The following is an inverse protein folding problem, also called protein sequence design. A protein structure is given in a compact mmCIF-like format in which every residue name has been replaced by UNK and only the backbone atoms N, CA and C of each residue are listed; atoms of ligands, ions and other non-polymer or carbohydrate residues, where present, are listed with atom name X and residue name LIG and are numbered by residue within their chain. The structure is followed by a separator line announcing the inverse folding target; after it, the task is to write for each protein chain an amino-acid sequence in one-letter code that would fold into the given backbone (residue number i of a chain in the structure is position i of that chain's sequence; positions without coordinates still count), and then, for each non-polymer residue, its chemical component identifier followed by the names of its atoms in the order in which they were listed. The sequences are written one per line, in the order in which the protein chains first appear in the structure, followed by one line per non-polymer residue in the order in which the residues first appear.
data_IF_737360057962
#
_entry.id   IF_737360057962
#
_cell.length_a   1.000
_cell.length_b   1.000
_cell.length_c   1.000
_cell.angle_alpha   90.00
_cell.angle_beta   90.00
_cell.angle_gamma   90.00
#
_symmetry.space_group_name_H-M   'P 1'
#
loop_
_entity.id
_entity.type
_entity.pdbx_description
1 polymer ?
#
# COMPACT_ATOMS: atom_id res chain seq x y z
N UNK A 1 -85.92 -9.37 53.57
CA UNK A 1 -86.43 -8.39 53.13
C UNK A 1 -86.88 -8.39 52.08
N UNK A 2 -87.72 -7.84 50.70
CA UNK A 2 -87.69 -7.72 49.42
C UNK A 2 -87.73 -6.22 49.65
N UNK A 3 -87.01 -5.69 48.46
CA UNK A 3 -86.87 -4.68 48.33
C UNK A 3 -87.87 -3.71 47.22
N UNK A 4 -88.15 -4.41 46.80
CA UNK A 4 -89.74 -4.02 45.74
C UNK A 4 -91.05 -4.23 46.87
N UNK A 5 -91.11 -4.30 47.93
CA UNK A 5 -92.42 -4.40 48.85
C UNK A 5 -92.26 -3.10 49.75
N UNK A 6 -91.01 -2.94 49.82
CA UNK A 6 -90.58 -1.83 51.07
C UNK A 6 -90.36 -0.23 50.83
N UNK A 7 -91.12 0.86 50.38
CA UNK A 7 -90.73 2.16 50.03
C UNK A 7 -90.07 2.78 50.54
N UNK A 8 -89.30 2.47 51.64
CA UNK A 8 -88.29 3.00 52.63
C UNK A 8 -87.21 2.89 52.29
N UNK A 9 -86.73 1.74 51.25
CA UNK A 9 -85.74 1.27 51.20
C UNK A 9 -85.24 1.63 49.31
N UNK A 10 -84.05 1.89 49.56
CA UNK A 10 -83.28 2.82 48.32
C UNK A 10 -81.81 1.99 48.14
N UNK A 11 -81.83 2.41 46.81
CA UNK A 11 -80.68 1.30 45.84
C UNK A 11 -79.75 2.12 45.51
N UNK A 12 -78.24 2.43 45.79
CA UNK A 12 -77.54 3.04 45.31
C UNK A 12 -76.01 2.41 44.77
N UNK A 13 -75.70 2.76 43.99
CA UNK A 13 -74.26 2.15 43.33
C UNK A 13 -72.99 2.78 43.83
N UNK A 14 -72.18 2.28 44.87
CA UNK A 14 -71.02 2.24 45.52
C UNK A 14 -69.79 2.05 45.38
N UNK A 15 -68.66 1.80 45.45
CA UNK A 15 -67.68 1.48 45.17
C UNK A 15 -67.30 -0.10 44.46
N UNK A 16 -68.15 -0.37 43.28
CA UNK A 16 -68.27 -1.60 42.68
C UNK A 16 -69.43 -2.29 42.83
N UNK A 17 -70.38 -2.11 43.93
CA UNK A 17 -71.52 -2.26 44.77
C UNK A 17 -72.32 -1.53 44.81
N UNK A 18 -73.96 -2.08 44.79
CA UNK A 18 -75.02 -1.97 45.19
C UNK A 18 -75.31 -2.01 46.28
N UNK A 19 -75.64 -0.84 46.73
CA UNK A 19 -75.84 -0.85 48.65
C UNK A 19 -77.09 -0.83 49.12
N UNK A 20 -78.14 -1.56 50.04
CA UNK A 20 -79.60 -1.06 49.99
C UNK A 20 -79.35 -0.08 51.60
N UNK A 21 -79.98 0.84 51.38
CA UNK A 21 -80.41 1.68 52.12
C UNK A 21 -81.36 1.81 52.97
N UNK A 22 -82.01 2.41 54.06
CA UNK A 22 -83.01 2.52 54.30
C UNK A 22 -83.05 3.72 55.29
N UNK A 23 -84.72 4.36 54.92
CA UNK A 23 -84.73 5.89 55.17
C UNK A 23 -85.67 5.92 56.21
N UNK A 24 -85.10 6.47 57.31
CA UNK A 24 -86.31 6.63 58.79
C UNK A 24 -86.78 7.61 59.02
N UNK A 25 -86.82 8.60 57.83
CA UNK A 25 -87.42 9.74 57.35
C UNK A 25 -88.73 9.90 56.84
N UNK A 26 -89.58 10.60 57.07
CA UNK A 26 -90.95 9.86 56.21
C UNK A 26 -90.71 10.83 55.36
N UNK A 27 -91.24 10.57 53.69
CA UNK A 27 -91.48 11.13 52.95
C UNK A 27 -91.98 12.65 52.61
N UNK A 28 -90.93 13.70 52.31
CA UNK A 28 -91.47 14.82 52.56
C UNK A 28 -90.83 16.06 53.29
N UNK A 29 -90.01 15.76 54.60
CA UNK A 29 -89.47 16.14 55.73
C UNK A 29 -88.25 16.64 55.09
N UNK A 30 -87.59 17.71 55.84
CA UNK A 30 -86.85 17.96 55.23
C UNK A 30 -84.95 17.04 55.51
N UNK A 31 -84.65 16.36 54.99
CA UNK A 31 -83.35 15.37 55.21
C UNK A 31 -82.07 15.77 55.79
N UNK A 32 -82.24 15.03 56.66
CA UNK A 32 -80.40 15.23 57.39
C UNK A 32 -80.02 14.61 57.89
N UNK A 33 -78.53 14.98 57.12
CA UNK A 33 -77.61 13.80 57.92
C UNK A 33 -77.56 12.95 58.49
N UNK A 34 -77.79 11.46 58.44
CA UNK A 34 -78.04 10.41 59.23
C UNK A 34 -79.09 9.38 58.92
N UNK A 35 -80.19 10.35 58.30
CA UNK A 35 -81.87 9.53 58.22
C UNK A 35 -81.55 8.57 57.10
N UNK A 36 -80.62 8.28 56.68
CA UNK A 36 -80.38 6.91 55.66
C UNK A 36 -79.13 6.21 56.45
N UNK A 37 -79.64 4.81 56.85
CA UNK A 37 -78.14 3.99 57.07
C UNK A 37 -77.96 2.75 56.34
N UNK A 38 -77.05 2.10 55.96
CA UNK A 38 -76.91 1.16 55.27
C UNK A 38 -77.62 -0.05 55.90
N UNK A 39 -78.45 -0.69 55.40
CA UNK A 39 -78.92 -2.17 55.94
C UNK A 39 -78.63 -3.11 55.45
N UNK A 40 -77.53 -2.93 54.52
CA UNK A 40 -77.13 -3.76 53.94
C UNK A 40 -76.27 -4.21 52.43
N UNK A 41 -75.69 -4.83 51.76
CA UNK A 41 -75.43 -5.07 50.15
C UNK A 41 -76.84 -6.06 49.62
N UNK A 42 -76.63 -5.86 48.67
CA UNK A 42 -77.44 -6.71 47.45
C UNK A 42 -76.61 -7.61 46.66
N UNK A 43 -76.42 -8.66 46.90
CA UNK A 43 -75.83 -9.53 45.92
C UNK A 43 -77.11 -10.06 44.92
N UNK A 44 -76.60 -9.19 43.95
CA UNK A 44 -77.76 -9.00 42.99
C UNK A 44 -78.03 -10.52 42.10
N UNK A 45 -77.44 -11.42 42.45
CA UNK A 45 -78.11 -12.62 42.01
C UNK A 45 -78.96 -13.62 42.52
N UNK A 46 -79.43 -13.43 43.70
CA UNK A 46 -80.39 -13.81 44.83
C UNK A 46 -81.46 -12.81 44.58
N UNK A 47 -81.55 -11.31 44.63
CA UNK A 47 -82.74 -10.85 45.01
C UNK A 47 -83.53 -9.85 43.82
N UNK A 48 -83.48 -9.93 42.66
CA UNK A 48 -84.41 -9.17 41.72
C UNK A 48 -85.23 -10.20 40.62
N UNK A 49 -84.91 -11.07 41.13
CA UNK A 49 -86.24 -12.43 40.24
C UNK A 49 -87.57 -11.72 39.96
N UNK A 50 -87.71 -10.78 38.89
CA UNK A 50 -88.65 -11.11 38.22
C UNK A 50 -88.53 -12.49 37.34
N UNK A 51 -89.93 -13.01 37.29
CA UNK A 51 -89.92 -14.63 36.93
C UNK A 51 -89.40 -14.76 35.77
N UNK A 52 -89.12 -13.56 34.77
CA UNK A 52 -88.88 -13.70 33.09
C UNK A 52 -87.11 -13.13 33.20
N UNK A 53 -86.25 -13.13 34.14
CA UNK A 53 -84.81 -13.48 33.95
C UNK A 53 -83.84 -12.80 33.20
N UNK A 54 -84.30 -11.59 32.26
CA UNK A 54 -83.06 -11.25 31.11
C UNK A 54 -82.12 -10.46 31.68
N UNK A 55 -80.90 -11.18 31.46
CA UNK A 55 -79.70 -10.81 31.91
C UNK A 55 -79.38 -8.87 31.67
N UNK A 56 -80.00 -8.57 30.65
CA UNK A 56 -79.79 -7.52 29.95
C UNK A 56 -80.53 -5.99 31.02
N UNK A 57 -81.75 -6.29 31.81
CA UNK A 57 -82.26 -5.59 32.20
C UNK A 57 -81.31 -5.21 33.58
N UNK A 58 -80.94 -5.80 34.21
CA UNK A 58 -80.37 -6.09 35.76
C UNK A 58 -78.54 -4.99 34.86
N UNK A 59 -78.44 -5.55 33.71
CA UNK A 59 -77.13 -4.95 33.19
C UNK A 59 -77.45 -3.35 32.91
N UNK A 60 -78.97 -2.90 32.33
CA UNK A 60 -78.97 -2.03 32.05
C UNK A 60 -79.23 -0.62 33.23
N UNK A 61 -79.85 -1.84 34.21
CA UNK A 61 -80.26 -0.56 35.52
C UNK A 61 -79.23 -0.58 36.36
N UNK A 62 -78.06 -1.61 36.63
CA UNK A 62 -76.88 -1.46 37.29
C UNK A 62 -75.96 -0.24 36.44
N UNK A 63 -76.20 -0.53 35.29
CA UNK A 63 -75.54 0.41 33.91
C UNK A 63 -76.05 2.40 34.17
N UNK A 64 -77.13 2.31 34.60
CA UNK A 64 -77.70 3.82 34.88
C UNK A 64 -77.28 3.94 36.18
N UNK A 65 -77.40 3.00 37.12
CA UNK A 65 -77.00 3.29 38.68
C UNK A 65 -75.30 3.78 38.62
N UNK A 66 -74.56 2.99 38.03
CA UNK A 66 -73.20 2.85 38.41
C UNK A 66 -72.89 4.40 37.47
N UNK A 67 -73.28 5.25 36.28
CA UNK A 67 -73.79 6.59 35.78
C UNK A 67 -73.86 7.29 36.28
N UNK A 68 -74.30 6.99 38.09
CA UNK A 68 -75.09 8.23 38.59
C UNK A 68 -74.88 7.16 40.30
N UNK A 69 -73.73 7.87 40.79
CA UNK A 69 -73.45 7.60 42.04
C UNK A 69 -73.91 8.13 42.68
N UNK A 70 -74.58 9.52 42.50
CA UNK A 70 -75.14 10.39 43.68
C UNK A 70 -76.59 10.33 43.44
N UNK A 71 -77.15 9.06 42.51
CA UNK A 71 -78.80 9.00 42.74
C UNK A 71 -78.84 7.78 43.80
N UNK A 72 -80.01 8.05 44.32
CA UNK A 72 -80.74 6.89 45.24
C UNK A 72 -82.37 6.43 44.66
N UNK A 73 -82.02 5.53 44.26
CA UNK A 73 -84.06 5.22 43.84
C UNK A 73 -84.40 3.89 44.90
N UNK A 74 -85.80 4.35 44.85
CA UNK A 74 -86.62 3.41 45.74
C UNK A 74 -87.26 2.29 44.15
N UNK A 75 -88.49 1.08 45.29
CA UNK A 75 -88.94 0.29 44.26
C UNK A 75 -90.36 1.21 43.29
N UNK A 76 -90.62 2.37 43.89
CA UNK A 76 -91.31 3.19 43.45
C UNK A 76 -91.23 4.68 42.16
N UNK A 77 -89.77 4.34 41.99
CA UNK A 77 -89.41 5.46 40.94
C UNK A 77 -88.89 6.64 41.76
N UNK A 78 -89.17 6.41 42.86
CA UNK A 78 -87.80 7.64 43.85
C UNK A 78 -86.83 7.66 43.63
N UNK A 79 -86.66 8.82 43.23
CA UNK A 79 -85.18 9.81 43.50
C UNK A 79 -84.69 10.83 43.84
N UNK A 80 -83.49 10.28 45.20
CA UNK A 80 -83.04 11.00 45.64
C UNK A 80 -81.42 11.76 45.00
N UNK A 81 -81.34 12.75 45.07
CA UNK A 81 -80.05 13.25 44.78
C UNK A 81 -79.37 14.17 45.41
N UNK A 82 -78.13 13.67 44.95
CA UNK A 82 -76.93 14.74 46.19
C UNK A 82 -76.48 15.34 45.31
N UNK A 83 -76.34 16.21 45.54
CA UNK A 83 -75.85 17.80 45.02
C UNK A 83 -74.91 18.38 46.18
N UNK A 84 -73.46 18.44 45.45
CA UNK A 84 -72.52 19.22 46.01
C UNK A 84 -72.37 20.29 45.72
N UNK A 85 -72.37 21.38 46.62
CA UNK A 85 -72.66 22.71 46.09
C UNK A 85 -70.55 23.10 46.66
N UNK A 86 -70.42 23.59 44.91
CA UNK A 86 -68.86 23.00 44.79
C UNK A 86 -67.75 24.08 45.38
N UNK A 87 -68.48 25.33 46.57
CA UNK A 87 -67.41 26.11 47.01
C UNK A 87 -66.76 25.34 48.14
N UNK A 88 -67.53 24.69 49.16
CA UNK A 88 -66.67 24.06 50.41
C UNK A 88 -67.05 23.06 50.74
N UNK A 89 -67.81 21.64 49.88
CA UNK A 89 -68.11 20.54 50.47
C UNK A 89 -68.46 20.10 51.73
N UNK A 90 -69.00 21.59 52.70
CA UNK A 90 -69.83 21.54 53.79
C UNK A 90 -71.30 21.78 53.71
N UNK A 91 -71.85 22.02 52.41
CA UNK A 91 -73.10 21.99 52.64
C UNK A 91 -73.83 21.08 51.74
N UNK A 92 -74.50 19.59 52.06
CA UNK A 92 -74.73 18.86 51.15
C UNK A 92 -76.21 19.30 51.08
N UNK A 93 -76.78 19.78 49.84
CA UNK A 93 -78.52 19.92 49.80
C UNK A 93 -79.09 18.60 49.01
N UNK A 94 -79.78 18.41 49.77
CA UNK A 94 -80.83 16.72 49.19
C UNK A 94 -82.06 17.63 49.08
N UNK A 95 -82.32 16.80 47.08
CA UNK A 95 -84.08 16.97 47.12
C UNK A 95 -84.52 15.91 46.64
N UNK A 96 -85.45 15.55 47.18
CA UNK A 96 -86.46 13.95 46.70
C UNK A 96 -87.06 15.06 45.13
N UNK A 97 -86.82 14.21 44.41
CA UNK A 97 -87.75 13.89 42.83
C UNK A 97 -88.15 13.03 42.29
N UNK A 98 -89.27 12.84 42.72
CA UNK A 98 -90.40 11.88 41.72
C UNK A 98 -90.03 11.91 40.06
N UNK A 99 -88.70 11.32 39.65
CA UNK A 99 -88.29 10.85 38.39
C UNK A 99 -89.14 10.27 37.89
N UNK A 100 -90.03 10.43 37.22
CA UNK A 100 -91.22 9.06 36.55
C UNK A 100 -89.92 8.70 35.55
N UNK A 101 -89.67 7.61 36.51
CA UNK A 101 -88.25 6.69 35.74
C UNK A 101 -89.35 5.59 34.97
N UNK A 102 -88.86 5.70 33.09
CA UNK A 102 -90.19 4.87 32.58
C UNK A 102 -89.66 3.61 32.97
N UNK A 103 -89.56 3.06 33.89
CA UNK A 103 -89.39 1.69 34.56
C UNK A 103 -89.79 0.33 33.14
N UNK A 104 -90.85 0.78 32.36
CA UNK A 104 -91.29 -0.43 31.15
C UNK A 104 -89.85 -0.44 30.40
N UNK A 105 -89.43 0.22 30.25
CA UNK A 105 -87.90 0.10 29.33
C UNK A 105 -86.82 -1.15 30.23
N UNK A 106 -87.42 -1.54 30.98
CA UNK A 106 -86.77 -2.18 32.36
C UNK A 106 -87.24 -3.51 32.31
N UNK A 107 -88.51 -3.92 31.54
CA UNK A 107 -89.34 -5.40 31.55
C UNK A 107 -90.26 -5.15 32.93
N UNK A 108 -90.38 -3.97 33.40
CA UNK A 108 -91.66 -4.10 34.51
C UNK A 108 -93.21 -3.95 33.84
N UNK A 109 -94.16 -4.37 34.27
CA UNK A 109 -95.35 -4.27 33.49
C UNK A 109 -96.13 -3.11 33.49
N UNK A 110 -96.55 -2.33 32.50
CA UNK A 110 -97.05 -0.69 32.29
C UNK A 110 -97.61 -0.90 30.93
N UNK A 111 -98.79 -0.49 31.93
CA UNK A 111 -100.48 -0.81 31.00
C UNK A 111 -100.28 -0.35 29.43
N UNK A 112 -101.65 -0.44 28.30
CA UNK A 112 -101.60 -0.54 27.63
C UNK A 112 -102.02 0.90 26.77
N UNK A 113 -101.61 1.42 25.81
CA UNK A 113 -101.57 2.43 25.30
C UNK A 113 -102.19 2.29 23.39
N UNK A 114 -102.66 2.60 23.08
CA UNK A 114 -104.09 2.36 21.86
C UNK A 114 -103.53 2.78 20.52
N UNK A 115 -103.33 1.88 19.83
CA UNK A 115 -102.51 1.84 18.27
C UNK A 115 -102.86 2.62 17.00
N UNK A 116 -104.27 3.30 16.94
CA UNK A 116 -104.88 3.14 15.72
C UNK A 116 -104.35 4.30 14.49
N UNK A 117 -103.89 5.43 15.16
CA UNK A 117 -103.41 6.85 14.14
C UNK A 117 -101.69 7.25 14.03
N UNK A 118 -100.91 6.54 14.31
CA UNK A 118 -99.95 6.94 13.89
C UNK A 118 -98.78 5.62 12.99
N UNK A 119 -99.63 4.48 12.64
CA UNK A 119 -98.72 3.72 11.53
C UNK A 119 -98.41 4.04 10.26
N UNK A 120 -98.96 4.94 9.63
CA UNK A 120 -98.90 5.31 8.22
C UNK A 120 -97.84 6.13 8.13
N UNK A 121 -97.61 6.99 9.25
CA UNK A 121 -96.14 8.12 9.18
C UNK A 121 -95.19 7.81 9.58
N UNK A 122 -95.58 6.31 10.36
CA UNK A 122 -94.04 5.58 10.97
C UNK A 122 -93.36 4.68 10.06
N UNK A 123 -94.51 4.66 8.63
CA UNK A 123 -94.13 3.73 7.94
C UNK A 123 -93.27 4.03 7.04
N UNK A 124 -94.14 5.59 6.62
CA UNK A 124 -93.38 6.61 5.50
C UNK A 124 -91.89 6.95 6.03
N UNK A 125 -91.63 7.25 7.47
CA UNK A 125 -90.17 7.56 8.37
C UNK A 125 -89.25 6.03 8.19
N UNK A 126 -90.26 5.03 8.54
CA UNK A 126 -89.39 3.64 8.05
C UNK A 126 -88.64 3.90 6.53
N UNK A 127 -89.94 3.78 5.47
CA UNK A 127 -89.32 3.50 4.27
C UNK A 127 -88.10 4.64 3.92
N UNK A 128 -87.97 5.77 3.93
CA UNK A 128 -86.99 6.79 3.94
C UNK A 128 -85.88 6.54 4.79
N UNK A 129 -85.93 6.39 5.75
CA UNK A 129 -84.65 5.69 6.45
C UNK A 129 -83.88 4.29 5.89
N UNK A 130 -84.72 3.07 5.39
CA UNK A 130 -84.18 2.22 4.44
C UNK A 130 -83.80 2.24 3.34
N UNK A 131 -84.38 3.51 2.69
CA UNK A 131 -83.86 4.04 1.24
C UNK A 131 -82.41 4.57 1.58
N UNK A 132 -82.38 5.52 2.31
CA UNK A 132 -80.91 6.24 2.98
C UNK A 132 -79.99 5.06 3.35
N UNK A 133 -80.55 4.15 4.14
CA UNK A 133 -79.55 3.17 4.38
C UNK A 133 -78.89 2.35 3.43
N UNK A 134 -79.75 1.96 2.00
CA UNK A 134 -79.33 1.35 1.02
C UNK A 134 -78.69 2.09 0.05
N UNK A 135 -78.92 3.39 0.37
CA UNK A 135 -78.04 4.30 -0.91
C UNK A 135 -76.49 3.91 0.20
N UNK A 136 -76.27 4.34 1.40
CA UNK A 136 -75.15 4.24 2.21
C UNK A 136 -74.49 3.06 2.18
N UNK A 137 -74.91 2.00 1.75
CA UNK A 137 -74.65 0.50 1.82
C UNK A 137 -74.32 0.39 0.35
N UNK A 138 -74.55 1.02 -1.03
CA UNK A 138 -74.34 0.87 -2.15
C UNK A 138 -72.81 1.79 -2.20
N UNK A 139 -72.77 2.96 -1.51
CA UNK A 139 -71.32 3.29 -1.68
C UNK A 139 -69.95 3.10 -0.70
N UNK A 140 -70.40 1.87 0.19
CA UNK A 140 -69.54 1.70 0.79
C UNK A 140 -69.04 0.56 0.59
N UNK A 141 -70.12 -0.27 -0.50
CA UNK A 141 -69.70 -1.22 -0.92
C UNK A 141 -68.71 -0.89 -2.36
N UNK A 142 -69.06 0.01 -3.02
CA UNK A 142 -68.08 0.48 -4.25
C UNK A 142 -66.64 1.15 -3.13
N UNK A 143 -66.55 1.38 -2.39
CA UNK A 143 -65.78 2.05 -1.42
C UNK A 143 -64.79 0.43 -1.23
N UNK A 144 -65.45 -0.30 -0.73
CA UNK A 144 -64.75 -1.53 -0.47
C UNK A 144 -64.19 -2.02 -1.63
N UNK A 145 -64.68 -2.27 -3.05
CA UNK A 145 -64.70 -2.57 -4.13
C UNK A 145 -63.05 -1.74 -4.26
N UNK A 146 -62.83 -0.28 -4.35
CA UNK A 146 -62.30 0.74 -4.41
C UNK A 146 -60.97 0.08 -4.04
N UNK A 147 -61.05 -0.15 -2.51
CA UNK A 147 -59.85 -0.57 -1.09
C UNK A 147 -59.07 -1.40 -1.71
N UNK A 148 -60.21 -2.65 -2.21
CA UNK A 148 -59.93 -4.18 -2.24
C UNK A 148 -58.61 -4.16 -3.72
N UNK A 149 -59.26 -3.25 -5.10
CA UNK A 149 -58.60 -3.13 -6.09
C UNK A 149 -56.79 -1.80 -5.91
N UNK A 150 -57.15 -1.49 -4.98
CA UNK A 150 -55.88 -0.80 -4.45
C UNK A 150 -54.62 -1.67 -3.86
N UNK A 151 -55.38 -2.41 -2.37
CA UNK A 151 -54.93 -3.44 -1.64
C UNK A 151 -53.82 -4.31 -3.10
N UNK A 152 -54.81 -4.76 -3.60
CA UNK A 152 -54.05 -5.78 -4.84
C UNK A 152 -53.19 -5.02 -5.47
N UNK A 153 -52.85 -3.96 -5.95
CA UNK A 153 -52.23 -3.05 -6.61
C UNK A 153 -50.61 -2.85 -5.88
N UNK A 154 -50.39 -2.15 -4.75
CA UNK A 154 -49.99 -1.87 -3.41
C UNK A 154 -49.26 -3.56 -3.01
N UNK A 155 -49.80 -4.43 -3.19
CA UNK A 155 -49.38 -5.73 -2.53
C UNK A 155 -48.27 -6.53 -3.68
N UNK A 156 -49.05 -6.39 -5.05
CA UNK A 156 -47.87 -6.18 -6.45
C UNK A 156 -46.75 -5.28 -6.44
N UNK A 157 -46.83 -4.11 -5.86
CA UNK A 157 -45.67 -3.07 -6.09
C UNK A 157 -44.93 -3.40 -5.05
N UNK A 158 -44.82 -3.97 -3.44
CA UNK A 158 -44.23 -4.36 -2.93
C UNK A 158 -43.50 -5.56 -2.88
N UNK A 159 -44.17 -6.58 -3.98
CA UNK A 159 -43.31 -7.44 -4.79
C UNK A 159 -42.32 -7.29 -5.49
N UNK A 160 -42.88 -6.36 -6.28
CA UNK A 160 -41.78 -5.51 -7.13
C UNK A 160 -40.49 -5.29 -6.62
N UNK A 161 -40.82 -4.14 -5.23
CA UNK A 161 -39.56 -3.60 -4.72
C UNK A 161 -39.18 -4.57 -4.36
N UNK A 162 -39.54 -6.08 -3.24
CA UNK A 162 -38.56 -6.89 -2.88
C UNK A 162 -37.72 -7.58 -4.03
N UNK A 163 -38.51 -7.60 -4.71
CA UNK A 163 -37.19 -8.41 -5.79
C UNK A 163 -36.32 -7.55 -6.51
N UNK A 164 -36.18 -6.38 -6.67
CA UNK A 164 -35.73 -5.41 -7.04
C UNK A 164 -34.02 -5.46 -5.80
N UNK A 165 -34.96 -4.98 -4.67
CA UNK A 165 -33.92 -4.93 -3.69
C UNK A 165 -33.23 -6.27 -3.35
N UNK A 166 -33.68 -7.60 -4.01
CA UNK A 166 -32.80 -8.78 -3.41
C UNK A 166 -31.90 -8.97 -4.48
N UNK A 167 -32.12 -8.06 -6.03
CA UNK A 167 -30.92 -8.47 -6.84
C UNK A 167 -30.08 -6.96 -6.88
N UNK A 168 -30.73 -5.79 -6.24
CA UNK A 168 -29.60 -5.18 -5.87
C UNK A 168 -28.10 -5.59 -4.44
N UNK A 169 -29.05 -6.19 -4.13
CA UNK A 169 -28.37 -6.87 -2.53
C UNK A 169 -27.34 -8.10 -3.45
N UNK A 170 -27.76 -8.80 -4.41
CA UNK A 170 -27.03 -9.61 -4.97
C UNK A 170 -25.61 -8.84 -5.62
N UNK A 171 -26.10 -7.48 -6.57
CA UNK A 171 -24.78 -6.66 -7.30
C UNK A 171 -23.78 -6.23 -6.54
N UNK A 172 -24.44 -5.97 -5.66
CA UNK A 172 -23.57 -5.54 -3.94
C UNK A 172 -22.50 -6.28 -3.58
N UNK A 173 -23.06 -7.25 -3.42
CA UNK A 173 -22.44 -8.65 -3.02
C UNK A 173 -21.44 -8.90 -4.00
N UNK A 174 -21.47 -9.36 -5.30
CA UNK A 174 -20.32 -9.32 -6.66
C UNK A 174 -19.66 -8.29 -6.64
N UNK A 175 -20.01 -7.00 -6.39
CA UNK A 175 -19.03 -6.22 -6.71
C UNK A 175 -17.79 -6.05 -5.23
N UNK A 176 -18.81 -6.34 -4.01
CA UNK A 176 -17.83 -6.67 -3.30
C UNK A 176 -16.31 -7.55 -3.33
N UNK A 177 -17.27 -8.67 -3.91
CA UNK A 177 -15.87 -9.80 -4.43
C UNK A 177 -15.21 -9.50 -5.21
N UNK A 178 -15.37 -8.84 -6.08
CA UNK A 178 -14.56 -8.14 -7.06
C UNK A 178 -13.79 -7.38 -6.62
N UNK A 179 -13.62 -6.35 -6.04
CA UNK A 179 -13.43 -5.49 -5.12
C UNK A 179 -12.14 -6.36 -4.12
N UNK A 180 -12.43 -7.26 -4.02
CA UNK A 180 -11.32 -7.75 -2.76
C UNK A 180 -10.51 -8.63 -3.78
N UNK A 181 -10.76 -9.09 -4.74
CA UNK A 181 -10.40 -10.00 -5.86
C UNK A 181 -8.90 -8.85 -6.47
N UNK A 182 -9.68 -7.48 -6.63
CA UNK A 182 -8.91 -6.53 -7.45
C UNK A 182 -7.83 -5.95 -6.38
N UNK A 183 -8.11 -5.53 -5.07
CA UNK A 183 -7.25 -5.34 -3.89
C UNK A 183 -6.17 -6.25 -3.55
N UNK A 184 -6.30 -7.77 -3.72
CA UNK A 184 -5.17 -8.82 -3.86
C UNK A 184 -4.22 -8.67 -5.22
N UNK A 185 -4.67 -8.42 -6.31
CA UNK A 185 -3.98 -8.61 -7.24
C UNK A 185 -2.96 -6.91 -7.16
N UNK A 186 -3.77 -6.21 -6.86
CA UNK A 186 -3.10 -4.65 -6.68
C UNK A 186 -1.49 -5.24 -5.78
N UNK A 187 -2.16 -5.70 -4.45
CA UNK A 187 -1.08 -6.31 -3.75
C UNK A 187 -0.08 -7.40 -4.20
N UNK A 188 -0.47 -8.15 -5.04
CA UNK A 188 0.84 -9.02 -6.04
C UNK A 188 1.51 -7.96 -6.97
N UNK A 189 0.63 -7.48 -7.49
CA UNK A 189 1.67 -6.13 -8.50
C UNK A 189 2.87 -5.36 -7.42
N UNK A 190 2.20 -4.93 -6.66
CA UNK A 190 3.19 -4.14 -5.78
C UNK A 190 4.01 -4.99 -5.30
N UNK A 191 3.71 -6.23 -4.41
CA UNK A 191 5.59 -6.30 -4.29
C UNK A 191 6.22 -7.70 -5.34
N UNK A 192 5.73 -7.75 -6.63
CA UNK A 192 6.65 -8.10 -7.58
C UNK A 192 7.25 -6.84 -8.26
N UNK A 193 6.61 -5.90 -8.20
CA UNK A 193 7.46 -4.13 -9.07
C UNK A 193 8.37 -4.39 -7.52
N UNK A 194 8.04 -4.53 -6.37
CA UNK A 194 9.33 -4.00 -5.07
C UNK A 194 10.58 -5.21 -5.69
N UNK A 195 10.09 -7.15 -5.83
CA UNK A 195 10.73 -7.62 -5.93
C UNK A 195 12.05 -7.31 -6.99
N UNK A 196 11.18 -6.87 -8.69
CA UNK A 196 12.09 -6.46 -9.87
C UNK A 196 12.74 -5.57 -9.40
N UNK A 197 12.31 -4.40 -8.54
CA UNK A 197 13.31 -3.12 -8.54
C UNK A 197 14.39 -3.50 -7.38
N UNK A 198 14.21 -4.32 -6.46
CA UNK A 198 16.09 -4.32 -5.56
C UNK A 198 16.29 -5.48 -6.37
N UNK A 199 15.68 -6.46 -7.14
CA UNK A 199 17.00 -7.02 -8.26
C UNK A 199 17.23 -5.99 -9.52
N UNK A 200 16.83 -5.36 -9.95
CA UNK A 200 17.84 -4.63 -10.77
C UNK A 200 18.58 -3.86 -10.12
N UNK A 201 18.67 -2.75 -8.77
CA UNK A 201 19.63 -2.23 -7.83
C UNK A 201 20.40 -3.15 -7.57
N UNK A 202 20.25 -4.41 -7.27
CA UNK A 202 21.38 -5.40 -7.01
C UNK A 202 22.17 -6.03 -7.76
N UNK A 203 21.27 -6.01 -9.35
CA UNK A 203 22.54 -6.65 -10.38
C UNK A 203 23.30 -5.37 -10.83
N UNK A 204 22.78 -4.47 -11.04
CA UNK A 204 23.56 -3.17 -11.69
C UNK A 204 24.12 -2.41 -10.77
N UNK A 205 24.39 -2.48 -9.43
CA UNK A 205 25.42 -2.54 -8.41
C UNK A 205 26.42 -3.88 -8.69
N UNK A 206 26.07 -4.69 -8.74
CA UNK A 206 26.99 -5.62 -8.91
C UNK A 206 27.98 -5.36 -10.15
N UNK A 207 26.69 -5.07 -11.37
CA UNK A 207 27.91 -4.70 -12.65
C UNK A 207 28.65 -3.58 -12.91
N UNK A 208 28.26 -2.59 -11.81
CA UNK A 208 29.22 -1.26 -12.02
C UNK A 208 30.19 -1.42 -10.60
N UNK A 209 30.28 -2.68 -9.72
CA UNK A 209 31.72 -2.76 -9.39
C UNK A 209 32.28 -3.38 -9.55
N UNK A 210 31.90 -4.68 -10.85
CA UNK A 210 33.16 -5.19 -11.95
C UNK A 210 33.31 -4.12 -12.57
N UNK A 211 32.85 -3.29 -13.39
CA UNK A 211 33.83 -2.44 -14.47
C UNK A 211 34.44 -1.45 -13.30
N UNK A 212 34.04 -1.12 -12.46
CA UNK A 212 35.18 -0.36 -11.61
C UNK A 212 36.23 -1.23 -11.30
N UNK A 213 36.40 -2.13 -10.96
CA UNK A 213 37.73 -3.09 -10.93
C UNK A 213 38.36 -3.19 -12.03
N UNK A 214 37.33 -3.18 -13.54
CA UNK A 214 38.15 -3.39 -14.65
C UNK A 214 38.82 -2.60 -15.42
N UNK A 215 38.26 -1.42 -14.68
CA UNK A 215 38.72 -0.17 -15.20
C UNK A 215 40.19 0.33 -13.91
N UNK A 216 40.13 -0.04 -13.00
CA UNK A 216 41.28 0.19 -12.36
C UNK A 216 42.47 -0.83 -13.17
N UNK A 217 42.28 -2.24 -12.85
CA UNK A 217 43.38 -3.05 -13.65
C UNK A 217 43.85 -2.43 -14.89
N UNK A 218 43.26 -1.66 -16.07
CA UNK A 218 43.77 -1.07 -17.51
C UNK A 218 44.49 -0.14 -17.03
N UNK A 219 44.08 0.56 -15.88
CA UNK A 219 44.77 2.35 -15.59
C UNK A 219 46.29 1.25 -15.35
N UNK A 220 45.88 0.63 -14.10
CA UNK A 220 47.30 -0.05 -13.80
C UNK A 220 48.58 -0.69 -14.83
N UNK A 221 47.55 -1.33 -15.84
CA UNK A 221 48.63 -2.42 -16.71
C UNK A 221 49.01 -1.24 -17.72
N UNK A 222 48.20 0.13 -18.03
CA UNK A 222 48.38 0.89 -18.73
C UNK A 222 49.73 1.96 -18.51
N UNK A 223 50.10 1.80 -16.98
CA UNK A 223 50.95 2.78 -16.15
C UNK A 223 51.87 2.03 -16.13
N UNK A 224 52.07 0.75 -15.96
CA UNK A 224 53.35 -0.35 -16.30
C UNK A 224 53.83 -0.44 -17.37
N UNK A 225 52.90 -0.42 -18.68
CA UNK A 225 53.39 -0.04 -19.57
C UNK A 225 53.70 1.42 -20.40
N UNK A 226 53.52 2.52 -19.66
CA UNK A 226 54.58 3.61 -20.04
C UNK A 226 55.75 3.38 -19.05
N UNK A 227 56.17 2.85 -17.87
CA UNK A 227 57.52 2.78 -17.67
C UNK A 227 58.26 1.66 -18.21
N UNK A 228 57.93 0.49 -18.36
CA UNK A 228 58.31 -0.24 -19.65
C UNK A 228 59.14 0.57 -21.02
N UNK A 229 57.58 1.23 -21.43
CA UNK A 229 58.14 1.94 -22.55
C UNK A 229 59.34 3.11 -22.31
N UNK A 230 59.40 3.54 -21.26
CA UNK A 230 60.31 4.91 -21.28
C UNK A 230 61.63 4.27 -20.57
N UNK A 231 61.81 2.86 -20.10
CA UNK A 231 62.71 2.33 -19.83
C UNK A 231 63.87 1.85 -20.78
N UNK A 232 62.82 0.67 -22.00
CA UNK A 232 63.08 0.30 -23.27
C UNK A 232 63.82 1.84 -24.03
N UNK A 233 62.87 3.24 -24.20
CA UNK A 233 63.66 4.37 -24.80
C UNK A 233 65.43 4.60 -24.58
N UNK A 234 65.21 4.83 -23.16
CA UNK A 234 66.61 4.41 -22.39
C UNK A 234 67.81 3.96 -22.70
N UNK A 235 67.03 2.70 -22.92
CA UNK A 235 68.37 1.44 -23.28
C UNK A 235 68.71 1.86 -25.03
N UNK A 236 67.31 2.37 -25.49
CA UNK A 236 68.09 2.60 -27.13
C UNK A 236 68.96 3.71 -27.33
N UNK A 237 68.56 4.76 -26.34
CA UNK A 237 69.48 5.69 -26.34
C UNK A 237 70.84 5.70 -26.24
N UNK A 238 71.36 4.67 -25.16
CA UNK A 238 72.40 4.00 -24.42
C UNK A 238 73.30 3.17 -25.64
N UNK A 239 72.38 2.59 -26.58
CA UNK A 239 72.54 1.58 -27.63
C UNK A 239 73.28 2.83 -29.15
N UNK A 240 72.32 3.16 -28.77
CA UNK A 240 72.97 4.22 -30.16
C UNK A 240 74.21 5.27 -30.17
N UNK A 241 74.27 5.63 -28.71
CA UNK A 241 75.04 6.11 -28.11
C UNK A 241 76.67 5.04 -28.46
N UNK A 242 76.66 3.83 -28.12
CA UNK A 242 77.85 2.84 -28.06
C UNK A 242 77.65 2.90 -29.66
N UNK A 243 76.99 2.92 -30.23
CA UNK A 243 77.10 2.70 -31.73
C UNK A 243 77.73 3.56 -32.72
N UNK A 244 77.47 4.78 -31.35
CA UNK A 244 78.29 6.08 -32.60
C UNK A 244 79.74 5.66 -31.85
N UNK A 245 80.03 5.83 -30.80
CA UNK A 245 81.61 5.66 -30.28
C UNK A 245 82.43 4.60 -30.31
N UNK A 246 81.67 3.47 -31.20
CA UNK A 246 82.08 2.39 -31.89
C UNK A 246 82.26 2.84 -33.38
N UNK A 247 81.75 3.77 -33.61
CA UNK A 247 82.45 3.88 -34.97
C UNK A 247 83.21 5.37 -35.18
N UNK A 248 83.13 5.73 -34.40
CA UNK A 248 84.30 6.55 -34.37
C UNK A 248 85.48 6.06 -34.27
N UNK A 249 85.89 4.98 -32.89
CA UNK A 249 86.81 4.19 -32.71
C UNK A 249 87.46 3.27 -33.98
N UNK A 250 86.43 3.16 -34.88
CA UNK A 250 87.02 1.84 -35.84
C UNK A 250 87.24 2.59 -36.72
N UNK A 251 86.85 4.02 -37.15
CA UNK A 251 87.29 5.02 -37.74
C UNK A 251 88.51 5.66 -37.69
N UNK A 252 88.90 5.23 -36.46
CA UNK A 252 90.08 5.94 -35.86
C UNK A 252 91.28 4.53 -36.00
N UNK A 253 90.75 3.20 -35.48
CA UNK A 253 92.18 2.04 -35.76
C UNK A 253 91.91 1.85 -37.37
N UNK A 254 91.35 2.26 -38.35
CA UNK A 254 91.55 2.12 -39.65
C UNK A 254 92.60 3.10 -40.51
N UNK A 255 92.51 4.28 -39.44
CA UNK A 255 93.61 5.22 -40.09
C UNK A 255 94.91 4.94 -39.15
N UNK A 256 95.16 4.38 -38.64
CA UNK A 256 95.73 3.65 -37.91
C UNK A 256 96.73 2.57 -38.25
N UNK A 257 95.53 1.65 -38.83
CA UNK A 257 96.82 0.64 -40.18
C UNK A 257 96.77 0.87 -41.02
N UNK A 258 96.35 1.64 -41.90
CA UNK A 258 96.78 2.61 -43.03
C UNK A 258 98.10 3.23 -42.83
N UNK A 259 98.31 3.96 -41.37
CA UNK A 259 99.64 4.27 -40.96
C UNK A 259 100.80 3.65 -41.22
N UNK A 260 100.43 2.34 -40.53
CA UNK A 260 101.58 1.17 -40.00
C UNK A 260 101.73 0.29 -41.34
N UNK A 261 100.35 0.01 -42.34
CA UNK A 261 100.50 0.35 -43.73
C UNK A 261 102.16 0.88 -44.49
N UNK A 262 101.40 2.08 -44.58
CA UNK A 262 102.43 3.34 -44.89
C UNK A 262 104.09 3.13 -44.75
N UNK A 263 104.00 3.16 -43.04
CA UNK A 263 105.17 3.11 -43.01
C UNK A 263 106.46 1.58 -43.15
N UNK A 264 104.94 0.70 -42.63
CA UNK A 264 106.06 -1.05 -43.76
C UNK A 264 106.40 -0.66 -45.07
N UNK A 265 105.89 0.01 -45.90
CA UNK A 265 106.14 -0.12 -47.17
C UNK A 265 107.41 0.84 -47.08
N UNK A 266 107.23 2.04 -46.33
CA UNK A 266 108.59 2.64 -46.59
C UNK A 266 109.88 1.61 -45.31
N UNK A 267 109.57 1.54 -44.94
CA UNK A 267 111.03 0.46 -44.43
C UNK A 267 111.49 -0.62 -44.92
N UNK A 268 110.69 -1.02 -45.91
CA UNK A 268 110.96 -2.67 -46.89
C UNK A 268 111.42 -1.57 -48.08
N UNK A 269 111.13 -0.38 -48.56
CA UNK A 269 112.07 0.23 -49.47
C UNK A 269 113.57 0.62 -48.60
N UNK A 270 113.76 1.06 -48.13
CA UNK A 270 114.70 1.41 -47.43
C UNK A 270 115.51 0.11 -47.60
N UNK A 271 114.96 -0.70 -46.89
CA UNK A 271 115.90 -2.33 -46.48
C UNK A 271 116.18 -2.73 -48.24
N UNK A 272 115.33 -2.51 -48.98
CA UNK A 272 115.91 -3.06 -50.02
C UNK A 272 116.87 -1.91 -50.77
N UNK A 273 116.96 -0.84 -50.43
CA UNK A 273 118.08 0.02 -50.78
C UNK A 273 119.54 -0.23 -49.83
N UNK A 274 118.99 -0.44 -48.49
CA UNK A 274 120.68 -0.62 -47.75
C UNK A 274 120.98 -2.73 -48.30
N UNK A 275 120.56 -3.46 -48.74
CA UNK A 275 120.76 -4.28 -49.49
C UNK A 275 121.82 -4.49 -50.60
N UNK A 276 121.44 -2.94 -51.47
CA UNK A 276 121.69 -2.72 -52.96
C UNK A 276 122.96 -2.17 -51.90
N UNK A 277 122.83 -1.77 -51.65
CA UNK A 277 124.27 -0.82 -51.10
C UNK A 277 125.41 -1.70 -50.26
N UNK A 278 124.71 -2.31 -49.51
CA UNK A 278 125.39 -3.74 -49.22
C UNK A 278 126.29 -4.53 -50.35
N UNK A 279 125.74 -5.22 -51.35
CA UNK A 279 125.89 -5.84 -52.46
C UNK A 279 127.12 -4.76 -53.54
N UNK A 280 126.83 -3.41 -53.39
CA UNK A 280 127.81 -2.35 -53.93
C UNK A 280 129.45 -2.42 -53.04
N UNK A 281 129.47 -2.20 -51.96
CA UNK A 281 130.08 -2.50 -50.91
C UNK A 281 131.42 -3.74 -51.21
N UNK A 282 129.90 -4.76 -51.04
CA UNK A 282 131.07 -6.27 -50.99
C UNK A 282 131.95 -6.35 -52.67
N UNK A 283 131.08 -5.58 -53.60
CA UNK A 283 131.99 -6.26 -54.95
C UNK A 283 133.13 -4.74 -54.56
N UNK A 284 132.85 -3.56 -54.48
CA UNK A 284 133.89 -2.64 -53.80
C UNK A 284 135.11 -3.21 -53.30
N UNK A 285 135.02 -4.09 -52.40
CA UNK A 285 135.47 -4.62 -51.77
C UNK A 285 136.34 -5.93 -52.06
N UNK A 286 135.91 -6.49 -52.84
CA UNK A 286 136.48 -7.51 -54.24
C UNK A 286 137.93 -6.64 -55.18
N UNK A 287 137.03 -5.80 -55.60
CA UNK A 287 138.21 -4.40 -56.61
C UNK A 287 139.09 -4.74 -55.60
N UNK A 288 138.63 -3.97 -54.49
CA UNK A 288 140.16 -3.30 -53.61
C UNK A 288 141.11 -4.78 -53.50
N UNK A 289 140.92 -5.77 -53.21
CA UNK A 289 141.12 -6.98 -52.71
C UNK A 289 142.24 -7.58 -53.67
N UNK A 290 141.44 -7.45 -55.56
CA UNK A 290 141.99 -7.89 -56.38
C UNK A 290 143.25 -6.81 -56.60
N UNK A 291 143.25 -5.55 -56.59
CA UNK A 291 144.08 -4.55 -56.22
C UNK A 291 145.49 -4.71 -55.30
N UNK A 292 144.95 -5.05 -54.49
CA UNK A 292 145.91 -5.16 -53.03
C UNK A 292 146.95 -6.48 -53.72
N UNK A 293 146.64 -7.19 -54.06
CA UNK A 293 146.59 -8.70 -55.00
C UNK A 293 147.91 -8.67 -56.12
N UNK A 294 147.41 -7.37 -56.80
CA UNK A 294 147.87 -6.74 -58.22
C UNK A 294 149.12 -6.27 -57.37
N UNK A 295 149.55 -5.16 -56.42
CA UNK A 295 150.45 -3.94 -55.74
C UNK A 295 151.00 -5.70 -55.33
N UNK A 296 150.97 -6.60 -54.17
CA UNK A 296 151.78 -7.19 -53.72
C UNK A 296 152.53 -7.94 -54.72
N UNK A 297 151.69 -8.60 -55.89
CA UNK A 297 152.76 -9.05 -57.12
C UNK A 297 154.09 -8.27 -57.45
N UNK A 298 153.44 -6.70 -57.72
CA UNK A 298 154.33 -5.53 -58.20
C UNK A 298 155.44 -5.68 -57.03
N UNK A 299 155.15 -5.11 -56.16
CA UNK A 299 156.29 -5.07 -55.03
C UNK A 299 157.01 -6.45 -54.80
N UNK A 300 157.08 -7.47 -54.84
CA UNK A 300 157.54 -8.60 -55.27
C UNK A 300 158.50 -8.76 -56.50
N UNK A 301 157.92 -8.34 -57.80
CA UNK A 301 158.76 -8.22 -58.49
C UNK A 301 160.08 -6.99 -58.81
N UNK A 302 159.38 -6.07 -57.68
CA UNK A 302 160.31 -5.03 -57.54
C UNK A 302 161.71 -5.35 -56.50
N UNK A 303 161.31 -5.98 -55.66
CA UNK A 303 162.18 -6.85 -54.94
C UNK A 303 163.12 -7.40 -55.28
N UNK A 304 162.46 -8.35 -56.72
CA UNK A 304 163.48 -9.44 -57.25
C UNK A 304 164.22 -8.62 -57.83
N UNK A 305 163.78 -7.05 -58.85
CA UNK A 305 164.98 -6.89 -59.17
C UNK A 305 165.79 -5.98 -58.11
N UNK A 306 165.68 -5.45 -57.07
CA UNK A 306 166.76 -4.39 -56.19
C UNK A 306 167.37 -5.60 -56.04
N UNK A 307 167.34 -6.94 -55.59
CA UNK A 307 168.01 -7.73 -54.96
C UNK A 307 169.22 -8.17 -56.14
N UNK A 308 168.51 -8.63 -57.52
CA UNK A 308 169.39 -8.74 -59.01
C UNK A 308 170.61 -7.44 -58.66
N UNK A 309 170.07 -5.82 -58.55
CA UNK A 309 170.57 -4.90 -59.09
C UNK A 309 171.53 -4.86 -57.24
N UNK A 310 171.28 -5.14 -56.52
CA UNK A 310 172.00 -5.58 -55.24
C UNK A 310 173.32 -6.43 -55.22
N UNK A 311 172.86 -7.96 -56.25
CA UNK A 311 173.54 -8.33 -56.85
C UNK A 311 174.93 -8.35 -57.26
N UNK A 312 174.26 -7.03 -58.39
CA UNK A 312 175.08 -6.43 -59.59
C UNK A 312 176.10 -5.64 -58.79
N UNK A 313 175.29 -4.83 -58.14
CA UNK A 313 176.55 -3.81 -57.22
C UNK A 313 177.28 -4.48 -56.40
N UNK A 314 177.81 -5.15 -55.97
CA UNK A 314 178.04 -6.70 -55.05
C UNK A 314 178.83 -7.01 -56.16
N UNK A 315 178.82 -7.15 -57.35
CA UNK A 315 180.17 -7.93 -58.66
C UNK A 315 181.33 -6.65 -58.60
N UNK A 316 180.05 -5.58 -59.30
CA UNK A 316 180.88 -4.03 -59.42
C UNK A 316 182.01 -4.06 -58.31
N UNK A 317 181.70 -3.83 -57.34
CA UNK A 317 182.18 -3.37 -56.08
C UNK A 317 183.51 -4.90 -55.85
N UNK A 318 183.45 -6.37 -56.24
CA UNK A 318 184.17 -6.83 -56.07
C UNK A 318 185.25 -6.57 -57.16
N UNK A 319 184.69 -6.32 -58.26
CA UNK A 319 185.79 -5.87 -59.56
C UNK A 319 186.56 -4.69 -59.21
N UNK A 320 185.89 -3.48 -58.63
CA UNK A 320 187.06 -2.01 -58.09
C UNK A 320 187.58 -2.56 -57.22
N UNK A 321 187.44 -3.58 -55.96
CA UNK A 321 187.86 -3.96 -55.12
C UNK A 321 189.49 -4.56 -55.63
N UNK A 322 189.38 -5.19 -56.38
CA UNK A 322 190.25 -5.86 -57.36
C UNK A 322 191.07 -5.22 -58.09
N UNK A 323 190.68 -3.52 -58.53
CA UNK A 323 191.43 -2.89 -59.35
C UNK A 323 192.29 -1.71 -58.28
N UNK A 324 192.14 -1.89 -57.05
CA UNK A 324 193.08 -0.87 -56.04
C UNK A 324 194.10 -2.13 -55.31
N UNK A 325 194.11 -3.18 -55.23
CA UNK A 325 194.93 -3.83 -55.01
C UNK A 325 196.47 -4.12 -55.44
#
# INVERSE_FOLDING_TARGET
MSFFKDPELFLTYEATQIKLLKIFTKFGDPFKFGAIAPIGEVMFSVHLSSGNNKLSDFDTFFGYLSRNPNKYVNCQGLVIKWAYNDVERKNVTHTWSAEKLNLSLFGLPAAPVDPCANEKELAEKLAADVEERNQEKQVLEKRISDLETTNAALMDEAKKVENEKNDLVKNLDAEKAERLILQTTIASLEAKISTLQEKIICDLKAENSTLEGEVERMRNEKSGLIKDLEEEKAKVLIQEKTISDLKEENSTLAGEVERVKNEKEAVMKDLDGEKANGLALEKTILELKDEIAALEDKNNELNEDLDKWTHEISHVHSKLSRKKA
#
